data_IF_142279371063
#
_entry.id   IF_142279371063
#
_cell.length_a   1.000
_cell.length_b   1.000
_cell.length_c   1.000
_cell.angle_alpha   90.00
_cell.angle_beta   90.00
_cell.angle_gamma   90.00
#
_symmetry.space_group_name_H-M   'P 1'
#
loop_
_entity.id
_entity.type
_entity.pdbx_description
1 polymer ?
#
# COMPACT_ATOMS: atom_id res chain seq x y z
N UNK A 1 13.95 14.68 11.78
CA UNK A 1 13.72 13.20 12.73
C UNK A 1 14.94 12.27 12.01
N UNK A 2 15.31 11.36 13.03
CA UNK A 2 16.21 10.31 12.61
C UNK A 2 15.47 9.15 11.22
N UNK A 3 17.00 8.55 10.74
CA UNK A 3 16.64 7.76 9.96
C UNK A 3 15.15 6.13 10.68
N UNK A 4 15.71 6.26 11.93
CA UNK A 4 15.11 5.07 11.98
C UNK A 4 13.45 5.94 12.90
N UNK A 5 13.27 6.95 13.17
CA UNK A 5 11.67 7.68 13.06
C UNK A 5 10.76 7.66 12.04
N UNK A 6 11.66 7.54 11.00
CA UNK A 6 11.26 8.03 9.58
C UNK A 6 10.94 6.33 9.29
N UNK A 7 11.69 5.67 9.72
CA UNK A 7 11.19 3.79 8.96
C UNK A 7 10.09 3.64 10.32
N UNK A 8 9.84 3.91 11.47
CA UNK A 8 8.79 3.83 12.66
C UNK A 8 7.72 4.28 11.76
N UNK A 9 7.50 5.85 11.37
CA UNK A 9 6.02 6.13 10.50
C UNK A 9 6.15 5.37 9.82
N UNK A 10 6.71 4.93 8.40
CA UNK A 10 6.31 3.88 7.51
C UNK A 10 5.76 2.81 7.81
N UNK A 11 6.52 1.52 9.01
CA UNK A 11 6.00 0.60 9.96
C UNK A 11 4.79 0.76 10.06
N UNK A 12 4.27 2.25 11.44
CA UNK A 12 3.04 2.16 11.65
C UNK A 12 1.99 2.25 10.44
N UNK A 13 2.47 3.01 9.66
CA UNK A 13 1.40 3.08 8.73
C UNK A 13 1.03 1.79 7.97
N UNK A 14 2.20 0.90 7.85
CA UNK A 14 1.73 -0.62 7.07
C UNK A 14 0.76 -1.41 8.09
N UNK A 15 1.07 -1.63 9.47
CA UNK A 15 0.79 -2.17 10.38
C UNK A 15 -0.46 -1.83 10.91
N UNK A 16 -1.18 -0.62 11.12
CA UNK A 16 -2.78 -0.08 10.72
C UNK A 16 -3.87 0.41 10.04
N UNK A 17 -3.28 0.68 8.86
CA UNK A 17 -3.77 1.00 7.67
C UNK A 17 -3.37 -0.85 6.70
N UNK A 18 -2.46 -1.24 6.45
CA UNK A 18 -2.10 -2.35 5.50
C UNK A 18 -3.11 -3.47 6.38
N UNK A 19 -2.41 -3.76 7.82
CA UNK A 19 -2.76 -5.35 8.39
C UNK A 19 -4.04 -5.41 9.52
N UNK A 20 -4.16 -4.37 10.09
CA UNK A 20 -5.41 -3.80 10.97
C UNK A 20 -6.64 -3.22 9.98
N UNK A 21 -6.02 -3.22 8.83
CA UNK A 21 -7.21 -1.96 7.93
C UNK A 21 -8.01 -1.27 8.35
N UNK A 22 -7.00 -0.38 9.28
CA UNK A 22 -7.62 0.69 9.60
C UNK A 22 -7.16 1.97 8.49
N UNK A 23 -8.09 1.92 7.92
CA UNK A 23 -7.75 3.05 6.55
C UNK A 23 -7.71 3.86 7.01
N UNK A 24 -8.89 4.57 7.65
CA UNK A 24 -9.34 6.05 8.21
C UNK A 24 -7.60 6.90 9.09
N UNK A 25 -6.64 5.72 9.66
CA UNK A 25 -5.15 6.19 9.94
C UNK A 25 -4.69 6.53 8.93
N UNK A 26 -4.51 6.76 7.50
CA UNK A 26 -4.01 7.26 6.33
C UNK A 26 -4.26 8.91 6.84
N UNK A 27 -5.65 9.27 6.93
CA UNK A 27 -5.32 10.92 7.27
C UNK A 27 -4.65 10.94 8.02
N UNK A 28 -4.55 10.89 9.45
CA UNK A 28 -3.07 11.02 9.86
C UNK A 28 -1.65 10.42 9.71
N UNK A 29 -1.56 9.53 8.66
CA UNK A 29 -0.38 8.96 8.68
C UNK A 29 0.32 10.03 7.34
N UNK A 30 -0.72 10.38 6.61
CA UNK A 30 -0.14 11.21 5.03
C UNK A 30 -0.23 12.99 5.50
N UNK A 31 1.02 13.14 5.21
CA UNK A 31 1.08 14.74 4.91
C UNK A 31 -0.38 15.40 4.17
N UNK A 32 -0.74 16.94 4.68
CA UNK A 32 -1.29 17.87 3.66
C UNK A 32 -1.13 18.02 2.46
N UNK A 33 -0.23 18.00 2.08
CA UNK A 33 0.44 18.01 0.61
C UNK A 33 1.14 16.36 0.26
N UNK A 34 0.99 15.42 0.50
CA UNK A 34 0.90 14.15 -0.08
C UNK A 34 0.60 14.07 -1.30
N UNK A 35 1.43 13.55 -2.33
CA UNK A 35 1.63 13.16 -3.40
C UNK A 35 2.08 11.32 -3.85
N UNK A 36 1.35 10.79 -4.38
CA UNK A 36 1.53 9.83 -4.79
C UNK A 36 2.08 9.51 -6.40
N UNK A 37 3.33 9.06 -6.42
CA UNK A 37 3.98 8.64 -7.85
C UNK A 37 3.48 7.34 -8.20
N UNK A 38 2.89 6.44 -7.83
CA UNK A 38 1.79 5.42 -7.87
C UNK A 38 0.58 5.74 -9.15
N UNK A 39 1.18 5.18 -10.30
CA UNK A 39 -0.10 5.13 -11.21
C UNK A 39 -0.50 3.53 -11.96
N UNK A 40 -1.47 2.86 -11.42
CA UNK A 40 -1.37 1.45 -11.73
C UNK A 40 -1.87 1.85 -13.31
N UNK A 41 -0.76 0.00 -13.95
CA UNK A 41 -1.54 0.45 -15.49
C UNK A 41 -3.07 0.56 -16.00
N UNK A 42 -3.86 1.52 -16.47
CA UNK A 42 -5.21 1.57 -16.88
C UNK A 42 -6.09 1.96 -15.91
N UNK A 43 -5.27 2.20 -15.16
CA UNK A 43 -6.12 3.06 -13.54
C UNK A 43 -5.94 4.32 -13.76
N UNK A 44 -7.03 5.18 -13.46
CA UNK A 44 -6.73 6.47 -13.07
C UNK A 44 -7.18 6.37 -11.47
N UNK A 45 -6.32 7.41 -11.13
CA UNK A 45 -6.71 7.89 -9.61
C UNK A 45 -7.90 8.97 -9.77
N UNK A 46 -8.59 8.12 -8.61
CA UNK A 46 -9.69 9.69 -8.29
C UNK A 46 -8.90 10.81 -8.04
N UNK A 47 -9.31 11.98 -8.80
CA UNK A 47 -9.18 13.48 -8.16
C UNK A 47 -9.35 13.46 -7.41
N UNK A 48 -9.05 14.62 -6.02
CA UNK A 48 -9.39 14.84 -4.85
C UNK A 48 -8.58 15.59 -4.09
N UNK A 49 -8.91 16.32 -3.41
CA UNK A 49 -8.12 17.31 -2.32
C UNK A 49 -7.96 16.55 -0.88
N UNK A 50 -8.44 14.92 -1.00
CA UNK A 50 -7.99 14.47 -0.02
C UNK A 50 -7.02 13.33 0.21
N UNK A 51 -5.73 13.30 0.52
CA UNK A 51 -4.07 12.75 0.27
C UNK A 51 -4.46 11.68 0.26
N UNK A 52 -5.18 10.61 1.25
CA UNK A 52 -5.38 9.11 1.81
C UNK A 52 -6.64 8.91 0.66
N UNK A 53 -6.98 9.60 -0.08
CA UNK A 53 -8.12 9.04 -1.03
C UNK A 53 -8.36 7.73 -1.84
N UNK A 54 -6.76 8.17 -2.78
CA UNK A 54 -6.83 7.10 -4.13
C UNK A 54 -5.92 5.65 -3.25
N UNK A 55 -5.11 5.75 -1.74
CA UNK A 55 -4.66 4.61 -1.23
C UNK A 55 -5.68 4.04 -0.76
N UNK A 56 -7.03 4.78 -0.12
CA UNK A 56 -8.30 4.41 0.33
C UNK A 56 -9.18 3.50 -0.91
N UNK A 57 -9.24 4.02 -1.85
CA UNK A 57 -9.84 3.28 -2.83
C UNK A 57 -8.71 2.48 -3.68
N UNK A 58 -7.41 2.50 -3.73
CA UNK A 58 -6.99 1.24 -4.10
C UNK A 58 -6.78 0.10 -3.02
N UNK A 59 -6.60 0.30 -1.92
CA UNK A 59 -6.17 -0.67 -0.67
C UNK A 59 -8.02 -1.20 0.05
N UNK A 60 -8.85 -0.28 -0.47
CA UNK A 60 -9.99 -0.76 -0.11
C UNK A 60 -10.24 -1.63 -0.92
N UNK A 61 -10.46 -1.66 -2.44
CA UNK A 61 -10.43 -2.35 -3.29
C UNK A 61 -9.65 -3.97 -3.42
N UNK A 62 -8.64 -3.69 -2.88
CA UNK A 62 -7.92 -5.03 -2.41
C UNK A 62 -8.09 -5.78 -1.19
N UNK A 63 -9.03 -5.12 -0.25
CA UNK A 63 -9.66 -5.78 0.64
C UNK A 63 -10.46 -6.07 0.73
N UNK A 64 -11.70 -5.62 -0.33
CA UNK A 64 -12.96 -6.84 -0.74
C UNK A 64 -12.27 -8.12 -1.64
N UNK A 65 -11.11 -8.29 -2.68
CA UNK A 65 -10.85 -8.88 -2.98
C UNK A 65 -10.32 -10.09 -1.96
N UNK A 66 -9.03 -9.42 -1.33
CA UNK A 66 -8.70 -10.39 -0.19
C UNK A 66 -9.05 -9.34 1.19
N UNK A 67 -10.15 -10.30 2.12
CA UNK A 67 -10.54 -9.45 3.56
C UNK A 67 -9.69 -9.77 4.30
N UNK A 68 -8.50 -11.24 3.98
CA UNK A 68 -7.49 -11.60 4.98
C UNK A 68 -6.30 -10.64 4.61
N UNK A 69 -6.20 -10.03 3.70
CA UNK A 69 -4.90 -9.00 3.60
C UNK A 69 -4.02 -8.81 4.37
N UNK A 70 -2.51 -9.02 4.18
CA UNK A 70 -1.60 -8.67 5.17
C UNK A 70 -0.12 -7.80 4.34
N UNK A 71 0.51 -7.56 5.29
CA UNK A 71 1.29 -7.03 4.48
C UNK A 71 2.63 -6.94 5.66
N UNK A 72 3.63 -7.94 4.86
CA UNK A 72 5.02 -8.06 5.81
C UNK A 72 6.05 -6.86 5.49
N UNK A 73 6.51 -6.50 6.37
CA UNK A 73 7.64 -5.53 6.27
C UNK A 73 8.91 -6.37 6.45
N UNK A 74 9.67 -7.07 5.05
CA UNK A 74 11.15 -7.75 5.45
C UNK A 74 12.46 -7.25 5.33
N UNK A 75 12.59 -5.74 4.71
CA UNK A 75 13.36 -4.77 5.81
C UNK A 75 13.51 -3.84 5.18
N UNK A 76 13.71 -2.65 5.67
CA UNK A 76 13.76 -1.45 5.68
C UNK A 76 15.43 -0.74 5.58
N UNK A 77 15.39 0.76 4.60
CA UNK A 77 16.39 1.24 4.44
C UNK A 77 16.31 2.90 4.40
N UNK A 78 16.79 3.42 5.32
CA UNK A 78 16.60 4.86 5.06
C UNK A 78 17.92 5.58 4.76
N UNK A 79 17.97 6.65 4.08
CA UNK A 79 18.37 8.17 3.75
C UNK A 79 18.05 9.03 3.34
N UNK A 80 18.41 9.86 4.57
CA UNK A 80 17.91 11.27 5.03
C UNK A 80 16.26 11.08 4.91
N UNK A 81 15.71 11.38 4.55
CA UNK A 81 13.63 11.99 4.69
C UNK A 81 13.35 10.43 3.86
N UNK A 82 14.09 10.01 2.83
CA UNK A 82 13.14 8.97 2.25
C UNK A 82 13.33 7.60 2.90
N UNK A 83 12.42 6.34 3.26
CA UNK A 83 12.75 5.35 3.26
C UNK A 83 11.61 4.63 2.23
N UNK A 84 12.97 3.51 1.62
CA UNK A 84 12.63 2.02 1.00
C UNK A 84 12.60 1.10 2.01
N UNK A 85 11.44 0.48 1.39
CA UNK A 85 10.79 -0.57 2.26
C UNK A 85 10.42 -1.70 1.75
N UNK A 86 11.16 -3.34 1.49
CA UNK A 86 10.73 -4.23 1.30
C UNK A 86 9.84 -5.13 1.20
N UNK A 87 8.57 -5.43 0.99
CA UNK A 87 7.35 -6.13 1.32
C UNK A 87 6.78 -6.88 0.43
N UNK A 88 5.86 -8.20 1.41
CA UNK A 88 5.34 -9.02 0.83
C UNK A 88 3.85 -8.81 1.41
N UNK A 89 3.14 -8.66 0.51
CA UNK A 89 2.18 -9.01 0.03
C UNK A 89 1.18 -10.09 0.18
N UNK A 90 0.25 -10.83 1.36
CA UNK A 90 -0.42 -12.13 1.12
C UNK A 90 -2.26 -12.02 1.19
N UNK A 91 -2.72 -12.59 0.57
CA UNK A 91 -4.12 -12.49 0.79
C UNK A 91 -4.66 -13.89 0.15
N UNK A 92 -5.59 -14.27 0.56
CA UNK A 92 -6.77 -14.93 -0.48
C UNK A 92 -7.81 -14.44 -0.68
N UNK A 93 -8.01 -15.22 -2.14
CA UNK A 93 -8.94 -14.01 -3.36
C UNK A 93 -10.62 -15.35 -2.65
N UNK A 94 -11.11 -14.24 -1.59
CA UNK A 94 -12.38 -14.83 -1.50
C UNK A 94 -13.69 -13.79 -1.92
N UNK A 95 -13.34 -12.60 -2.57
CA UNK A 95 -14.49 -11.57 -3.04
C UNK A 95 -13.70 -11.29 -4.21
N UNK A 96 -14.89 -10.55 -5.37
CA UNK A 96 -14.66 -10.40 -6.59
C UNK A 96 -13.73 -8.48 -6.48
N UNK A 97 -12.80 -8.86 -7.71
CA UNK A 97 -11.73 -7.77 -7.48
C UNK A 97 -11.14 -7.27 -9.47
N UNK A 98 -11.39 -6.49 -9.62
CA UNK A 98 -10.78 -6.30 -10.86
C UNK A 98 -11.74 -7.24 -11.75
N UNK A 99 -13.38 -7.27 -11.40
CA UNK A 99 -13.72 -8.21 -12.74
C UNK A 99 -13.43 -9.66 -12.78
N UNK A 100 -12.81 -10.15 -11.75
CA UNK A 100 -12.06 -11.58 -11.40
C UNK A 100 -13.10 -11.87 -10.58
N UNK A 101 -14.09 -13.13 -10.52
CA UNK A 101 -14.85 -13.66 -9.82
C UNK A 101 -13.49 -14.19 -8.54
N UNK A 102 -14.58 -14.52 -7.63
CA UNK A 102 -13.37 -15.26 -5.90
C UNK A 102 -13.28 -16.52 -6.67
N UNK A 103 -11.74 -17.33 -6.27
CA UNK A 103 -11.15 -18.28 -6.94
C UNK A 103 -11.07 -19.11 -5.37
N UNK A 104 -10.73 -18.24 -4.37
CA UNK A 104 -10.37 -19.19 -2.89
C UNK A 104 -8.42 -19.12 -3.41
N UNK A 105 -8.03 -18.97 -4.35
CA UNK A 105 -6.64 -18.97 -4.29
C UNK A 105 -5.72 -18.03 -3.45
N UNK A 106 -4.49 -18.70 -3.17
CA UNK A 106 -3.81 -17.69 -1.71
C UNK A 106 -2.76 -16.98 -3.28
N UNK A 107 -3.08 -15.77 -2.20
CA UNK A 107 -1.73 -14.98 -3.29
C UNK A 107 -0.51 -14.01 -2.41
N UNK A 108 0.55 -14.07 -3.15
CA UNK A 108 1.76 -13.52 -2.76
C UNK A 108 2.43 -12.67 -3.52
N UNK A 109 2.51 -11.23 -3.02
CA UNK A 109 2.97 -10.28 -4.07
C UNK A 109 4.54 -9.65 -3.37
N UNK A 110 5.79 -9.77 -4.00
CA UNK A 110 6.59 -8.72 -2.86
C UNK A 110 7.12 -7.55 -4.07
N UNK A 111 7.19 -6.56 -3.23
CA UNK A 111 7.34 -5.18 -3.86
C UNK A 111 7.77 -3.98 -2.61
N UNK A 112 8.77 -3.13 -3.79
CA UNK A 112 9.39 -2.68 -3.25
C UNK A 112 8.40 -0.87 -3.30
N UNK A 113 8.54 -0.45 -1.86
CA UNK A 113 8.09 1.24 -1.90
C UNK A 113 8.68 2.11 -1.59
N UNK A 114 8.81 3.68 -1.71
CA UNK A 114 9.93 4.15 -1.53
C UNK A 114 8.80 5.58 -1.03
N UNK A 115 9.09 5.54 0.75
CA UNK A 115 8.31 7.17 1.04
C UNK A 115 8.96 8.27 1.40
N UNK A 116 8.52 9.35 1.10
CA UNK A 116 9.85 10.33 2.12
C UNK A 116 8.52 10.58 3.00
N UNK A 117 9.45 11.33 4.32
CA UNK A 117 8.50 11.69 5.59
C UNK A 117 9.14 13.12 5.51
N UNK A 118 8.26 13.85 6.34
CA UNK A 118 7.82 15.10 6.40
C UNK A 118 7.75 15.50 7.84
N UNK A 119 7.79 15.97 8.83
CA UNK A 119 7.60 15.84 10.37
C UNK A 119 7.20 14.99 10.65
N UNK A 120 7.25 13.49 10.53
CA UNK A 120 6.48 12.68 11.56
C UNK A 120 5.83 12.08 10.24
N UNK A 121 5.14 12.47 9.17
CA UNK A 121 4.06 12.27 8.06
C UNK A 121 4.64 11.69 6.86
N UNK A 122 3.95 10.81 5.92
CA UNK A 122 4.55 10.60 4.67
C UNK A 122 3.85 11.50 3.40
N UNK A 123 4.75 12.04 2.91
CA UNK A 123 4.71 13.05 2.08
C UNK A 123 4.42 12.71 0.45
N UNK A 124 5.35 12.01 0.06
CA UNK A 124 5.28 11.30 -1.13
C UNK A 124 5.38 9.70 -1.07
N UNK A 125 5.07 9.12 -2.35
CA UNK A 125 4.98 7.87 -2.29
C UNK A 125 5.90 7.28 -3.87
N UNK A 126 7.05 6.33 -4.18
CA UNK A 126 6.74 6.00 -5.30
C UNK A 126 6.66 4.14 -5.33
N UNK A 127 6.33 3.30 -6.05
CA UNK A 127 6.65 1.73 -6.19
C UNK A 127 6.13 1.19 -7.35
N UNK A 128 7.00 0.35 -7.72
CA UNK A 128 6.83 -0.20 -8.81
C UNK A 128 6.27 -1.86 -8.44
N UNK A 129 4.91 -1.86 -8.61
CA UNK A 129 4.10 -3.29 -8.15
C UNK A 129 3.58 -4.03 -9.82
N UNK A 130 3.43 -5.21 -9.85
CA UNK A 130 3.72 -6.19 -10.95
C UNK A 130 2.13 -6.70 -10.54
N UNK A 131 1.52 -5.79 -10.89
CA UNK A 131 -0.07 -5.96 -10.81
C UNK A 131 -0.45 -7.60 -11.77
N UNK A 132 0.10 -7.63 -12.88
CA UNK A 132 0.11 -8.74 -14.10
C UNK A 132 0.31 -10.19 -12.94
N UNK A 133 1.51 -9.92 -12.64
CA UNK A 133 1.92 -11.40 -11.62
C UNK A 133 0.39 -11.48 -10.50
N UNK A 134 0.19 -10.14 -10.10
CA UNK A 134 -0.94 -10.43 -9.02
C UNK A 134 -2.36 -11.20 -9.55
N UNK A 135 -2.84 -10.29 -10.94
CA UNK A 135 -3.92 -10.86 -11.66
C UNK A 135 -3.81 -12.39 -12.10
N UNK A 136 -2.24 -13.02 -12.40
CA UNK A 136 -2.35 -14.38 -12.99
C UNK A 136 -2.29 -15.51 -11.54
N UNK A 137 -2.24 -15.02 -10.56
CA UNK A 137 -2.16 -15.58 -9.07
C UNK A 137 -3.83 -16.09 -8.90
N UNK A 138 -4.80 -14.88 -9.37
CA UNK A 138 -6.05 -15.04 -9.41
C UNK A 138 -7.03 -15.87 -10.56
N UNK A 139 -6.75 -16.41 -11.17
CA UNK A 139 -7.44 -16.67 -12.16
C UNK A 139 -7.32 -18.50 -11.32
N UNK A 140 -8.02 -19.07 -12.27
CA UNK A 140 -9.58 -20.40 -11.89
C UNK A 140 -7.72 -21.09 -12.29
#
# INVERSE_FOLDING_TARGET
MSGDDNKRAVAEFVERCQNQHDLDFADEAFHPKFVNHYRPEGQALPETDRPASGFRAFYGALLQGFPDAAVEINEQLAERDLVATRKTFRGTHLGELWDLPPTGNRVELEFIDIFRVCDGRLIEHWTSMDISALRQQMRP
#
